data_IF_683070759711
#
_entry.id   IF_683070759711
#
_cell.length_a   1.000
_cell.length_b   1.000
_cell.length_c   1.000
_cell.angle_alpha   90.00
_cell.angle_beta   90.00
_cell.angle_gamma   90.00
#
_symmetry.space_group_name_H-M   'P 1'
#
loop_
_entity.id
_entity.type
_entity.pdbx_description
1 polymer ?
#
# COMPACT_ATOMS: atom_id res chain seq x y z
N UNK A 1 -2.73 0.32 -39.33
CA UNK A 1 -1.74 0.06 -37.84
C UNK A 1 -2.47 -0.10 -36.27
N UNK A 2 -2.35 -1.51 -36.33
CA UNK A 2 -2.92 -2.23 -35.10
C UNK A 2 -2.10 -1.16 -33.97
N UNK A 3 -2.56 -0.24 -33.38
CA UNK A 3 -1.94 0.42 -32.43
C UNK A 3 -2.03 -0.49 -30.97
N UNK A 4 -1.36 -0.40 -29.95
CA UNK A 4 -1.76 -0.69 -28.34
C UNK A 4 -2.64 0.13 -28.34
N UNK A 5 -3.51 -0.32 -27.69
CA UNK A 5 -4.68 -0.06 -27.39
C UNK A 5 -4.97 -0.17 -25.85
N UNK A 6 -4.99 0.09 -24.71
CA UNK A 6 -5.46 -0.55 -23.37
C UNK A 6 -6.54 -0.09 -22.45
N UNK A 7 -7.46 -0.30 -22.51
CA UNK A 7 -9.19 0.09 -22.23
C UNK A 7 -8.70 0.92 -20.81
N UNK A 8 -9.13 1.97 -21.07
CA UNK A 8 -8.88 3.27 -19.64
C UNK A 8 -10.00 2.54 -18.35
N UNK A 9 -10.97 2.03 -18.47
CA UNK A 9 -11.72 1.10 -17.38
C UNK A 9 -11.14 0.05 -16.86
N UNK A 10 -10.39 -0.60 -17.68
CA UNK A 10 -9.41 -1.93 -17.19
C UNK A 10 -8.01 -1.12 -16.31
N UNK A 11 -7.50 -0.16 -16.32
CA UNK A 11 -6.72 0.88 -15.77
C UNK A 11 -7.12 0.91 -14.86
N UNK A 12 -8.46 1.55 -14.42
CA UNK A 12 -8.88 1.94 -13.12
C UNK A 12 -9.21 1.25 -12.47
N UNK A 13 -10.13 -0.42 -13.09
CA UNK A 13 -10.46 -1.67 -12.02
C UNK A 13 -9.08 -1.96 -11.69
N UNK A 14 -8.06 -1.68 -12.31
CA UNK A 14 -6.84 -2.49 -11.39
C UNK A 14 -6.09 -1.36 -10.70
N UNK A 15 -6.20 -0.06 -10.97
CA UNK A 15 -5.70 1.22 -9.71
C UNK A 15 -6.74 0.86 -8.01
N UNK A 16 -7.97 0.24 -8.46
CA UNK A 16 -8.88 0.18 -7.10
C UNK A 16 -8.96 -1.33 -6.51
N UNK A 17 -7.88 -2.40 -7.15
CA UNK A 17 -7.23 -3.25 -6.58
C UNK A 17 -5.97 -3.00 -5.65
N UNK A 18 -4.89 -2.10 -6.13
CA UNK A 18 -4.26 -1.42 -5.40
C UNK A 18 -4.29 -0.43 -4.45
N UNK A 19 -5.58 0.02 -4.75
CA UNK A 19 -5.60 0.82 -3.54
C UNK A 19 -6.26 0.28 -2.26
N UNK A 20 -6.93 -1.14 -2.78
CA UNK A 20 -7.63 -1.61 -1.90
C UNK A 20 -6.53 -2.80 -0.75
N UNK A 21 -5.64 -3.36 -1.77
CA UNK A 21 -3.97 -3.78 -1.11
C UNK A 21 -3.43 -2.44 -0.19
N UNK A 22 -3.17 -1.29 -0.32
CA UNK A 22 -2.92 -0.46 0.36
C UNK A 22 -4.06 -0.34 1.46
N UNK A 23 -4.75 -0.33 1.61
CA UNK A 23 -5.55 -0.11 2.69
C UNK A 23 -5.54 -1.32 4.01
N UNK A 24 -5.35 -2.35 3.16
CA UNK A 24 -5.02 -3.74 3.53
C UNK A 24 -3.51 -3.92 4.62
N UNK A 25 -2.69 -3.38 3.84
CA UNK A 25 -1.45 -3.27 4.46
C UNK A 25 -0.94 -2.15 5.41
N UNK A 26 -1.71 -0.92 5.22
CA UNK A 26 -2.12 0.01 6.48
C UNK A 26 -2.83 -0.70 7.64
N UNK A 27 -4.02 -1.66 7.60
CA UNK A 27 -4.54 -1.92 8.43
C UNK A 27 -3.02 -2.63 9.17
N UNK A 28 -3.17 -3.74 8.85
CA UNK A 28 -2.42 -4.55 8.93
C UNK A 28 -0.89 -4.24 9.64
N UNK A 29 -0.50 -2.62 9.09
CA UNK A 29 0.52 -2.13 9.52
C UNK A 29 0.48 -1.58 11.32
N UNK A 30 -1.00 -0.54 11.64
CA UNK A 30 -1.71 -0.41 12.65
C UNK A 30 -2.03 -1.37 13.98
N UNK A 31 -2.28 -2.74 13.55
CA UNK A 31 -2.94 -3.50 14.16
C UNK A 31 -1.27 -4.24 14.78
N UNK A 32 0.00 -4.19 13.94
CA UNK A 32 1.14 -4.13 14.40
C UNK A 32 1.74 -3.37 15.75
N UNK A 33 1.52 -2.09 15.48
CA UNK A 33 1.94 -1.27 16.29
C UNK A 33 1.42 -1.70 17.76
N UNK A 34 -0.01 -1.68 17.14
CA UNK A 34 -0.60 -2.01 18.63
C UNK A 34 -0.41 -3.15 19.44
N UNK A 35 0.11 -3.98 18.76
CA UNK A 35 0.01 -5.81 19.34
C UNK A 35 1.96 -4.89 20.07
N UNK A 36 2.52 -4.44 19.24
CA UNK A 36 4.03 -3.80 19.70
C UNK A 36 3.80 -3.16 20.98
N UNK A 37 2.76 -2.18 21.02
CA UNK A 37 2.81 -1.71 22.07
C UNK A 37 1.84 -2.27 23.57
N UNK A 38 0.76 -3.24 23.28
CA UNK A 38 0.81 -4.01 24.33
C UNK A 38 1.75 -5.03 24.68
N UNK A 39 2.50 -5.42 23.95
CA UNK A 39 3.36 -6.40 24.13
C UNK A 39 4.70 -5.67 24.95
N UNK A 40 4.82 -4.31 24.43
CA UNK A 40 6.28 -4.00 25.26
C UNK A 40 5.60 -3.93 26.82
N UNK A 41 4.33 -3.85 26.83
CA UNK A 41 4.15 -3.59 28.41
C UNK A 41 3.98 -4.43 29.05
N UNK A 42 4.49 -5.71 28.83
CA UNK A 42 4.10 -7.41 29.23
C UNK A 42 5.52 -7.94 29.67
N UNK A 43 6.95 -7.55 28.91
CA UNK A 43 8.00 -8.07 28.58
C UNK A 43 8.72 -7.78 30.74
N UNK A 44 8.08 -8.91 31.24
CA UNK A 44 8.56 -9.04 32.45
C UNK A 44 10.54 -8.98 32.27
N UNK A 45 10.97 -8.58 34.04
CA UNK A 45 11.82 -8.27 34.43
C UNK A 45 12.89 -9.20 34.13
N UNK A 46 12.58 -10.48 33.88
CA UNK A 46 13.86 -11.79 33.12
C UNK A 46 14.81 -11.58 32.55
N UNK A 47 15.39 -12.28 32.56
CA UNK A 47 16.74 -11.77 31.33
C UNK A 47 16.51 -12.44 30.58
N UNK A 48 15.12 -13.31 29.73
CA UNK A 48 14.73 -13.45 28.81
C UNK A 48 14.10 -12.17 28.32
N UNK A 49 13.22 -11.50 28.82
CA UNK A 49 12.46 -10.25 28.81
C UNK A 49 13.84 -9.27 28.63
N UNK A 50 14.65 -8.69 29.25
CA UNK A 50 15.55 -7.95 28.90
C UNK A 50 16.41 -8.65 28.17
N UNK A 51 16.59 -9.21 27.71
CA UNK A 51 17.45 -9.52 26.40
C UNK A 51 16.93 -9.22 25.09
N UNK A 52 15.22 -9.71 24.90
CA UNK A 52 14.40 -9.80 23.95
C UNK A 52 14.04 -7.98 24.16
N UNK A 53 14.28 -7.54 24.62
CA UNK A 53 13.90 -5.94 24.87
C UNK A 53 14.84 -5.25 24.53
N UNK A 54 15.95 -5.16 24.00
CA UNK A 54 17.31 -4.78 23.32
C UNK A 54 17.42 -5.28 21.61
N UNK A 55 17.13 -6.21 21.31
CA UNK A 55 16.19 -6.44 19.97
C UNK A 55 15.32 -6.35 19.61
N UNK A 56 14.35 -5.99 20.62
CA UNK A 56 12.80 -5.53 19.70
C UNK A 56 12.82 -4.39 19.38
N UNK A 57 13.70 -3.21 19.77
CA UNK A 57 13.40 -2.28 18.56
C UNK A 57 13.98 -2.10 17.21
N UNK A 58 15.20 -2.65 17.27
CA UNK A 58 15.48 -3.12 15.88
C UNK A 58 14.70 -4.20 14.96
N UNK A 59 14.01 -4.83 15.47
CA UNK A 59 12.92 -5.66 15.24
C UNK A 59 11.51 -5.26 14.26
N UNK A 60 11.48 -4.41 15.20
CA UNK A 60 10.10 -3.20 14.88
C UNK A 60 10.69 -2.43 14.31
N UNK A 61 11.73 -1.78 13.76
CA UNK A 61 12.15 -0.89 12.96
C UNK A 61 11.97 -1.70 11.49
N UNK A 62 12.89 -2.49 11.29
CA UNK A 62 13.14 -3.41 10.03
C UNK A 62 11.39 -3.98 9.39
N UNK A 63 10.75 -4.34 10.22
CA UNK A 63 9.46 -4.61 10.12
C UNK A 63 8.69 -3.25 9.74
N UNK A 64 8.25 -2.33 10.30
CA UNK A 64 8.00 -1.00 9.64
C UNK A 64 8.52 -0.71 8.99
N UNK A 65 9.59 -0.33 8.66
CA UNK A 65 10.15 0.23 7.39
C UNK A 65 9.91 -0.53 6.25
N UNK A 66 10.27 -1.74 6.22
CA UNK A 66 9.32 -2.73 5.17
C UNK A 66 8.25 -2.83 4.40
N UNK A 67 6.93 -2.59 5.68
CA UNK A 67 5.53 -2.06 5.51
C UNK A 67 5.59 -0.87 4.63
N UNK A 68 6.29 0.52 5.20
CA UNK A 68 6.44 1.42 4.53
C UNK A 68 6.77 1.61 3.31
N UNK A 69 7.64 0.85 2.83
CA UNK A 69 8.22 0.74 1.30
C UNK A 69 7.11 0.10 0.77
N UNK A 70 6.37 -0.94 1.46
CA UNK A 70 5.33 -1.61 0.22
C UNK A 70 4.32 -0.73 0.33
N UNK A 71 3.34 -0.26 0.98
CA UNK A 71 2.68 0.63 1.30
C UNK A 71 2.84 1.48 -0.22
N UNK A 72 3.82 2.40 0.00
CA UNK A 72 4.13 3.19 -0.62
C UNK A 72 4.67 2.97 -2.27
N UNK A 73 4.88 1.60 -2.70
CA UNK A 73 4.82 0.96 -4.05
C UNK A 73 3.69 0.61 -4.45
N UNK A 74 2.47 0.45 -3.51
CA UNK A 74 0.86 0.15 -3.96
C UNK A 74 0.71 1.63 -4.51
N UNK A 75 0.65 2.75 -3.77
CA UNK A 75 0.42 4.01 -3.54
C UNK A 75 0.52 4.31 -4.85
N UNK A 76 1.99 4.32 -5.47
CA UNK A 76 2.80 4.55 -6.67
C UNK A 76 2.27 3.63 -7.93
N UNK A 77 1.93 2.89 -7.85
CA UNK A 77 1.36 1.73 -8.94
C UNK A 77 -0.46 2.19 -9.14
N UNK A 78 -0.75 2.62 -7.79
CA UNK A 78 -2.48 2.91 -8.35
C UNK A 78 -2.77 4.25 -8.70
N UNK A 79 -1.70 5.37 -7.88
CA UNK A 79 -1.46 6.29 -8.94
C UNK A 79 -1.22 6.88 -10.06
N UNK A 80 -0.07 5.63 -10.65
CA UNK A 80 0.27 5.28 -12.13
C UNK A 80 -0.68 4.77 -13.17
N UNK A 81 -1.38 4.12 -12.55
CA UNK A 81 -2.42 3.49 -13.32
C UNK A 81 -3.42 4.30 -13.36
N UNK A 82 -4.08 5.35 -12.21
CA UNK A 82 -5.29 6.19 -12.67
C UNK A 82 -4.23 7.41 -13.72
N UNK A 83 -3.38 8.03 -13.27
CA UNK A 83 -2.65 8.39 -13.95
C UNK A 83 -2.85 8.31 -15.64
N UNK A 84 -2.75 7.00 -15.91
CA UNK A 84 -2.47 6.54 -17.50
C UNK A 84 -3.86 6.41 -18.12
N UNK A 85 -4.66 5.65 -16.91
CA UNK A 85 -6.50 5.69 -17.81
C UNK A 85 -6.70 7.48 -17.68
N UNK A 86 -6.72 8.04 -16.68
CA UNK A 86 -7.04 9.79 -17.80
C UNK A 86 -6.25 10.44 -18.87
N UNK A 87 -5.18 9.54 -19.04
CA UNK A 87 -4.95 9.79 -20.51
C UNK A 87 -5.18 9.15 -21.85
N UNK A 88 -5.91 8.20 -21.58
CA UNK A 88 -6.67 7.17 -22.34
C UNK A 88 -8.42 7.40 -22.60
N UNK A 89 -8.54 8.35 -21.68
CA UNK A 89 -10.29 7.93 -21.80
C UNK A 89 -10.55 9.53 -22.50
N UNK A 90 -9.07 10.58 -22.51
CA UNK A 90 -9.14 11.93 -23.08
C UNK A 90 -9.58 11.08 -24.76
N UNK A 91 -8.28 11.09 -25.38
CA UNK A 91 -9.04 9.71 -26.69
C UNK A 91 -9.65 9.29 -26.67
N UNK A 92 -10.34 8.61 -26.35
CA UNK A 92 -11.88 7.54 -26.20
C UNK A 92 -12.86 8.25 -25.88
N UNK A 93 -13.11 9.64 -25.46
CA UNK A 93 -14.44 10.30 -25.48
C UNK A 93 -14.22 10.99 -27.07
N UNK A 94 -15.22 10.59 -27.79
CA UNK A 94 -15.56 11.46 -29.38
C UNK A 94 -15.54 13.27 -28.88
N UNK A 95 -14.98 13.83 -29.34
CA UNK A 95 -15.47 15.19 -29.12
C UNK A 95 -16.89 15.29 -30.02
N UNK A 96 -18.19 15.11 -29.41
CA UNK A 96 -19.26 14.89 -29.97
C UNK A 96 -20.41 14.38 -29.40
N UNK A 97 -20.37 14.25 -28.14
CA UNK A 97 -21.97 14.58 -28.00
C UNK A 97 -22.72 15.62 -27.12
N UNK A 98 -23.32 16.10 -28.40
CA UNK A 98 -24.38 16.82 -27.84
C UNK A 98 -25.51 16.21 -29.03
N UNK A 99 -26.11 15.77 -28.27
CA UNK A 99 -27.53 15.60 -28.44
C UNK A 99 -28.76 16.18 -27.36
#
# INVERSE_FOLDING_TARGET
MSGYSVEWAALHREARVYDELERNAKEARDDLHAAFDRDRNTLGHDMYGAELAKSMPEIERGIFDALKTYINELDHVASGLNLNARTYERPERPSGERN
#
